data_IF_507888163222
#
_entry.id   IF_507888163222
#
_cell.length_a   1.000
_cell.length_b   1.000
_cell.length_c   1.000
_cell.angle_alpha   90.00
_cell.angle_beta   90.00
_cell.angle_gamma   90.00
#
_symmetry.space_group_name_H-M   'P 1'
#
loop_
_entity.id
_entity.type
_entity.pdbx_description
1 polymer ?
#
# COMPACT_ATOMS: atom_id res chain seq x y z
N UNK A 1 9.23 -6.10 -14.42
CA UNK A 1 7.63 -5.63 -13.74
C UNK A 1 8.27 -5.97 -12.35
N UNK A 2 8.50 -4.65 -11.12
CA UNK A 2 8.70 -5.37 -10.01
C UNK A 2 7.34 -5.66 -9.10
N UNK A 3 7.08 -6.93 -8.83
CA UNK A 3 6.48 -7.67 -7.95
C UNK A 3 6.47 -7.13 -6.78
N UNK A 4 7.55 -6.46 -6.23
CA UNK A 4 7.87 -6.67 -5.12
C UNK A 4 6.79 -5.48 -4.20
N UNK A 5 6.67 -4.59 -4.63
CA UNK A 5 4.89 -3.73 -3.72
C UNK A 5 4.14 -4.26 -3.88
N UNK A 6 3.73 -4.90 -4.75
CA UNK A 6 2.45 -5.89 -4.81
C UNK A 6 2.06 -6.86 -3.29
N UNK A 7 3.78 -7.48 -3.45
CA UNK A 7 3.49 -8.57 -2.46
C UNK A 7 3.96 -7.84 -1.39
N UNK A 8 4.41 -6.72 -0.89
CA UNK A 8 4.68 -5.70 0.52
C UNK A 8 2.99 -5.54 0.32
N UNK A 9 2.47 -4.70 -0.09
CA UNK A 9 1.20 -4.54 0.48
C UNK A 9 0.72 -5.84 0.79
N UNK A 10 0.25 -6.99 -0.17
CA UNK A 10 -0.70 -8.09 0.35
C UNK A 10 0.04 -8.62 2.10
N UNK A 11 1.36 -8.39 2.21
CA UNK A 11 1.96 -8.97 3.48
C UNK A 11 0.80 -7.95 4.43
N UNK A 12 1.17 -6.73 4.18
CA UNK A 12 0.84 -5.62 5.20
C UNK A 12 -0.50 -5.55 5.65
N UNK A 13 -1.63 -5.73 4.73
CA UNK A 13 -3.24 -6.17 4.81
C UNK A 13 -3.35 -7.01 5.51
N UNK A 14 -2.59 -8.53 5.42
CA UNK A 14 -2.67 -9.26 6.07
C UNK A 14 -2.44 -9.48 7.49
N UNK A 15 -0.87 -8.92 7.94
CA UNK A 15 -0.51 -8.23 9.49
C UNK A 15 -1.64 -7.43 9.65
N UNK A 16 -1.97 -6.23 9.27
CA UNK A 16 -3.41 -5.47 9.75
C UNK A 16 -4.44 -6.18 10.27
N UNK A 17 -5.10 -7.50 9.28
CA UNK A 17 -6.50 -8.14 9.18
C UNK A 17 -6.37 -9.14 10.52
N UNK A 18 -5.13 -9.46 10.54
CA UNK A 18 -4.61 -9.99 12.09
C UNK A 18 -4.91 -9.39 13.48
N UNK A 19 -4.32 -8.02 13.39
CA UNK A 19 -4.23 -7.06 14.13
C UNK A 19 -5.44 -6.78 14.79
N UNK A 20 -6.30 -6.31 13.54
CA UNK A 20 -8.18 -6.23 13.57
C UNK A 20 -8.61 -7.52 14.50
N UNK A 21 -8.24 -8.66 14.19
CA UNK A 21 -8.83 -9.32 15.02
C UNK A 21 -8.59 -9.93 16.37
N UNK A 22 -7.51 -9.06 16.09
CA UNK A 22 -6.54 -9.24 18.11
C UNK A 22 -7.37 -8.07 19.09
N UNK A 23 -8.49 -7.65 18.14
CA UNK A 23 -8.82 -6.03 19.10
C UNK A 23 -8.18 -4.98 18.78
N UNK A 24 -6.99 -4.67 18.01
CA UNK A 24 -5.98 -3.54 18.19
C UNK A 24 -7.21 -1.93 17.20
N UNK A 25 -7.11 -1.52 18.01
CA UNK A 25 -8.18 0.04 17.56
C UNK A 25 -8.13 -0.25 16.03
N UNK A 26 -9.27 0.06 15.22
CA UNK A 26 -9.38 0.26 14.00
C UNK A 26 -8.88 1.78 13.63
N UNK A 27 -8.65 2.39 14.22
CA UNK A 27 -8.07 3.91 14.25
C UNK A 27 -6.80 3.63 13.53
N UNK A 28 -5.84 2.47 14.16
CA UNK A 28 -4.82 2.60 13.49
C UNK A 28 -4.60 1.87 12.22
N UNK A 29 -5.62 1.15 11.92
CA UNK A 29 -5.64 0.78 10.54
C UNK A 29 -5.92 1.84 9.16
N UNK A 30 -7.06 2.46 10.02
CA UNK A 30 -7.35 3.47 8.62
C UNK A 30 -6.20 4.31 8.42
N UNK A 31 -4.72 4.19 9.25
CA UNK A 31 -4.02 5.45 9.30
C UNK A 31 -3.32 4.57 8.52
N UNK A 32 -2.71 3.24 8.38
CA UNK A 32 -1.55 2.28 8.08
C UNK A 32 -2.56 2.18 6.48
N UNK A 33 -3.68 1.76 6.13
CA UNK A 33 -4.19 1.96 5.11
C UNK A 33 -4.01 3.75 4.28
N UNK A 34 -4.16 4.39 4.50
CA UNK A 34 -4.31 5.98 3.89
C UNK A 34 -2.27 5.88 3.55
N UNK A 35 -1.69 5.81 4.63
CA UNK A 35 -0.20 5.48 4.52
C UNK A 35 0.20 4.82 2.99
N UNK A 36 -0.10 3.30 2.99
CA UNK A 36 0.13 2.71 1.92
C UNK A 36 -1.00 2.85 0.80
N UNK A 37 -1.63 4.11 0.88
CA UNK A 37 -2.44 4.47 -0.39
C UNK A 37 -1.59 5.50 -0.81
N UNK A 38 -1.02 6.74 -0.40
CA UNK A 38 -0.42 7.38 -0.44
C UNK A 38 0.68 7.22 -0.64
N UNK A 39 1.67 6.07 -0.61
CA UNK A 39 2.53 5.68 -0.77
C UNK A 39 2.50 4.85 -2.43
N UNK A 40 1.39 3.96 -2.19
CA UNK A 40 0.62 3.17 -3.36
C UNK A 40 0.90 4.56 -4.27
N UNK A 41 0.15 5.93 -4.11
CA UNK A 41 -0.26 6.81 -5.44
C UNK A 41 0.92 6.86 -5.99
N UNK A 42 1.71 7.65 -4.90
CA UNK A 42 3.20 8.38 -5.22
C UNK A 42 3.97 7.04 -6.43
N UNK A 43 4.16 6.45 -5.55
CA UNK A 43 4.98 5.25 -6.79
C UNK A 43 3.82 5.03 -7.87
N UNK A 44 2.83 4.80 -8.23
CA UNK A 44 1.90 4.54 -9.39
C UNK A 44 1.96 6.09 -9.92
N UNK A 45 1.93 7.28 -9.22
CA UNK A 45 2.52 8.18 -9.81
C UNK A 45 3.65 8.17 -10.86
N UNK A 46 4.48 7.91 -10.26
CA UNK A 46 6.20 7.66 -10.81
C UNK A 46 6.31 7.05 -11.83
N UNK A 47 5.43 6.09 -11.47
CA UNK A 47 5.24 4.61 -12.95
C UNK A 47 4.77 5.29 -13.72
N UNK A 48 3.66 5.67 -13.75
CA UNK A 48 2.58 5.88 -14.96
C UNK A 48 3.39 7.30 -15.46
N UNK A 49 4.17 8.41 -14.75
CA UNK A 49 4.66 9.43 -15.25
C UNK A 49 5.96 8.84 -16.11
N UNK A 50 6.58 7.68 -15.84
CA UNK A 50 7.52 6.92 -16.64
C UNK A 50 7.11 6.56 -18.00
N UNK A 51 5.88 5.98 -18.11
CA UNK A 51 4.91 5.70 -19.00
C UNK A 51 4.49 6.30 -19.82
N UNK A 52 4.15 7.18 -19.60
CA UNK A 52 3.70 8.41 -19.96
C UNK A 52 4.84 9.59 -20.72
N UNK A 53 6.11 9.57 -20.36
CA UNK A 53 6.83 10.57 -20.63
C UNK A 53 8.05 9.58 -21.29
N UNK A 54 7.79 8.46 -22.06
CA UNK A 54 8.53 7.59 -22.85
C UNK A 54 8.05 7.98 -24.06
N UNK A 55 8.60 9.19 -24.70
CA UNK A 55 8.97 9.48 -26.13
C UNK A 55 10.26 8.65 -26.63
#
# INVERSE_FOLDING_TARGET
MKWTPIVAMICISALEGIALWRGVDGAVFGIVIAALAGLGGFSLKATINKVKGGK
#
